data_IF_051745288891
#
_entry.id   IF_051745288891
#
_cell.length_a   1.000
_cell.length_b   1.000
_cell.length_c   1.000
_cell.angle_alpha   90.00
_cell.angle_beta   90.00
_cell.angle_gamma   90.00
#
_symmetry.space_group_name_H-M   'P 1'
#
loop_
_entity.id
_entity.type
_entity.pdbx_description
1 polymer ?
#
# COMPACT_ATOMS: atom_id res chain seq x y z
N UNK A 1 1.30 -19.27 1.85
CA UNK A 1 1.66 -18.95 0.70
C UNK A 1 1.49 -17.37 1.01
N UNK A 2 2.70 -16.79 1.15
CA UNK A 2 2.52 -15.52 1.22
C UNK A 2 2.05 -14.86 0.14
N UNK A 3 0.87 -13.77 0.03
CA UNK A 3 0.47 -13.29 -0.85
C UNK A 3 0.53 -11.75 -0.91
N UNK A 4 0.40 -11.32 -2.08
CA UNK A 4 1.10 -9.84 -2.52
C UNK A 4 0.30 -8.98 -1.70
N UNK A 5 0.59 -7.83 -1.89
CA UNK A 5 0.00 -6.51 -0.75
C UNK A 5 -1.19 -6.86 -1.49
N UNK A 6 -2.20 -6.76 -2.55
CA UNK A 6 -2.95 -6.58 -3.17
C UNK A 6 -4.05 -8.02 -2.34
N UNK A 7 -3.77 -8.88 -2.80
CA UNK A 7 -4.13 -9.90 -2.10
C UNK A 7 -4.37 -9.91 -0.62
N UNK A 8 -3.55 -9.46 -0.22
CA UNK A 8 -3.49 -9.11 1.46
C UNK A 8 -4.69 -8.85 2.17
N UNK A 9 -4.26 -7.47 1.26
CA UNK A 9 -5.75 -6.32 1.57
C UNK A 9 -7.03 -6.99 1.14
N UNK A 10 -7.57 -7.87 0.22
CA UNK A 10 -8.50 -8.16 -0.55
C UNK A 10 -8.59 -9.64 1.03
N UNK A 11 -7.37 -10.33 1.29
CA UNK A 11 -8.15 -11.01 2.27
C UNK A 11 -9.08 -10.76 3.46
N UNK A 12 -8.18 -9.26 4.16
CA UNK A 12 -8.57 -8.33 5.51
C UNK A 12 -9.83 -8.19 5.15
N UNK A 13 -10.30 -7.24 3.89
CA UNK A 13 -11.20 -6.95 3.45
C UNK A 13 -12.68 -8.26 3.88
N UNK A 14 -12.59 -9.29 3.44
CA UNK A 14 -13.18 -10.27 3.47
C UNK A 14 -13.38 -11.00 4.94
N UNK A 15 -12.16 -10.26 6.01
CA UNK A 15 -12.86 -10.62 7.96
C UNK A 15 -13.31 -9.48 7.92
N UNK A 16 -15.00 -9.73 8.91
CA UNK A 16 -15.38 -8.74 9.14
C UNK A 16 -14.79 -8.18 10.75
N UNK A 17 -14.01 -7.87 10.73
CA UNK A 17 -13.39 -7.60 12.01
C UNK A 17 -13.62 -6.27 13.01
N UNK A 18 -13.87 -6.20 14.12
CA UNK A 18 -14.88 -5.51 15.02
C UNK A 18 -13.87 -4.22 15.33
N UNK A 19 -14.63 -3.20 14.88
CA UNK A 19 -13.66 -1.58 14.54
C UNK A 19 -12.52 -1.61 13.79
N UNK A 20 -12.55 -2.80 12.93
CA UNK A 20 -11.22 -2.36 12.07
C UNK A 20 -11.98 -2.35 10.18
N UNK A 21 -11.53 -0.79 9.93
CA UNK A 21 -12.27 -0.36 8.38
C UNK A 21 -11.13 -0.64 7.60
N UNK A 22 -11.17 -1.60 6.13
CA UNK A 22 -10.52 -1.13 5.21
C UNK A 22 -11.00 -0.10 4.05
N UNK A 23 -10.06 0.67 3.85
CA UNK A 23 -10.71 1.96 3.03
C UNK A 23 -10.94 1.02 1.30
N UNK A 24 -11.72 1.42 1.43
CA UNK A 24 -12.66 0.88 -0.25
C UNK A 24 -11.13 1.16 -1.43
N UNK A 25 -11.13 0.00 -1.60
CA UNK A 25 -10.18 -0.09 -2.98
C UNK A 25 -10.49 -1.21 -4.02
N UNK A 26 -9.62 -0.77 -4.96
CA UNK A 26 -9.79 -1.62 -6.46
C UNK A 26 -8.11 -1.81 -6.58
N UNK A 27 -7.65 -3.25 -6.94
CA UNK A 27 -6.30 -3.68 -7.29
C UNK A 27 -6.49 -4.08 -8.87
N UNK A 28 -5.68 -4.05 -9.82
CA UNK A 28 -5.24 -5.09 -11.08
C UNK A 28 -4.13 -5.00 -11.42
N UNK A 29 -3.51 -5.65 -12.49
CA UNK A 29 -2.31 -6.18 -12.99
C UNK A 29 -2.55 -5.07 -13.78
N UNK A 30 -0.65 -5.37 -14.29
CA UNK A 30 -0.13 -4.25 -15.55
C UNK A 30 -1.23 -4.88 -16.71
N UNK A 31 -1.01 -6.03 -16.97
CA UNK A 31 -2.20 -7.01 -18.27
C UNK A 31 -3.30 -6.07 -18.70
N UNK A 32 -4.32 -6.62 -17.03
CA UNK A 32 -5.32 -5.73 -17.25
C UNK A 32 -5.68 -4.49 -17.39
N UNK A 33 -4.48 -3.87 -16.98
CA UNK A 33 -4.90 -2.73 -17.28
C UNK A 33 -4.17 -2.40 -18.53
N UNK A 34 -3.62 -2.78 -19.16
CA UNK A 34 -3.17 -2.58 -21.05
C UNK A 34 -4.18 -2.72 -22.05
N UNK A 35 -4.76 -4.46 -21.37
CA UNK A 35 -6.32 -4.42 -21.78
C UNK A 35 -7.22 -4.00 -21.83
N UNK A 36 -7.42 -3.30 -20.84
CA UNK A 36 -8.81 -2.76 -20.13
C UNK A 36 -8.37 -1.21 -19.17
N UNK A 37 -7.63 -0.42 -20.23
CA UNK A 37 -7.64 1.04 -19.67
C UNK A 37 -8.76 1.37 -19.02
N UNK A 38 -9.82 1.34 -19.69
CA UNK A 38 -10.77 2.88 -20.31
C UNK A 38 -12.13 1.86 -18.92
N UNK A 39 -12.14 0.56 -18.91
CA UNK A 39 -13.34 0.22 -18.19
C UNK A 39 -12.31 -0.14 -16.54
N UNK A 40 -11.05 -0.15 -16.68
CA UNK A 40 -10.65 0.10 -15.30
C UNK A 40 -10.66 1.56 -14.50
N UNK A 41 -10.50 2.77 -15.44
CA UNK A 41 -10.91 3.84 -15.10
C UNK A 41 -12.25 4.03 -14.86
N UNK A 42 -13.28 3.69 -15.10
CA UNK A 42 -14.45 4.01 -14.89
C UNK A 42 -14.87 3.13 -13.76
N UNK A 43 -14.19 1.77 -13.25
CA UNK A 43 -15.03 1.42 -12.28
C UNK A 43 -13.69 1.93 -11.08
N UNK A 44 -12.56 2.79 -11.05
CA UNK A 44 -12.43 3.94 -10.32
C UNK A 44 -13.23 5.01 -9.46
N UNK A 45 -13.59 6.01 -11.05
CA UNK A 45 -14.45 6.87 -10.68
C UNK A 45 -15.65 6.17 -9.84
N UNK A 46 -16.29 5.52 -10.54
CA UNK A 46 -17.62 4.85 -9.76
C UNK A 46 -17.62 4.61 -8.03
N UNK A 47 -16.36 3.79 -7.76
CA UNK A 47 -16.33 3.16 -6.78
C UNK A 47 -15.73 3.69 -5.37
N UNK A 48 -14.61 4.86 -6.41
CA UNK A 48 -13.47 5.25 -5.26
C UNK A 48 -13.90 6.97 -5.31
N UNK A 49 -13.92 7.75 -4.27
CA UNK A 49 -13.95 8.88 -3.42
C UNK A 49 -12.96 10.26 -4.43
N UNK A 50 -13.65 11.02 -3.97
CA UNK A 50 -12.72 12.34 -4.77
C UNK A 50 -10.88 12.25 -4.61
N UNK A 51 -10.56 11.63 -3.55
CA UNK A 51 -9.24 12.03 -3.43
C UNK A 51 -8.60 10.41 -3.28
N UNK A 52 -7.91 10.14 -3.82
CA UNK A 52 -7.17 8.42 -3.72
C UNK A 52 -5.86 8.44 -3.73
N UNK A 53 -5.07 7.12 -3.03
CA UNK A 53 -3.74 6.90 -3.11
C UNK A 53 -3.85 6.00 -4.11
N UNK A 54 -2.25 5.81 -5.30
CA UNK A 54 -2.09 4.68 -5.65
C UNK A 54 -0.74 4.14 -5.56
N UNK A 55 -0.59 2.89 -5.40
CA UNK A 55 0.20 2.09 -4.47
C UNK A 55 1.05 1.20 -5.18
N UNK A 56 2.29 0.69 -5.45
CA UNK A 56 2.91 -0.30 -6.00
C UNK A 56 2.26 -1.53 -5.30
N UNK A 57 2.11 -3.02 -5.91
CA UNK A 57 2.13 -4.15 -5.12
C UNK A 57 3.02 -5.40 -6.14
N UNK A 58 4.39 -4.98 -5.77
CA UNK A 58 5.28 -5.68 -6.95
C UNK A 58 5.43 -7.39 -6.01
N UNK A 59 5.22 -7.98 -7.05
CA UNK A 59 5.63 -9.29 -6.38
C UNK A 59 6.60 -10.01 -5.42
N UNK A 60 7.91 -8.99 -6.11
CA UNK A 60 8.66 -9.49 -5.19
C UNK A 60 9.04 -8.38 -4.04
N UNK A 61 8.53 -7.56 -3.64
CA UNK A 61 8.32 -6.47 -2.25
C UNK A 61 8.41 -6.93 -1.07
N UNK A 62 7.62 -8.18 -0.95
CA UNK A 62 7.44 -8.90 0.65
C UNK A 62 7.59 -10.54 0.37
N UNK A 63 9.35 -10.41 -0.58
CA UNK A 63 9.97 -11.49 -0.34
C UNK A 63 10.92 -11.85 1.32
N UNK A 64 10.97 -12.87 1.92
CA UNK A 64 11.78 -12.73 3.14
C UNK A 64 13.02 -12.86 2.82
N UNK A 65 13.59 -12.75 1.89
CA UNK A 65 15.39 -12.41 1.62
C UNK A 65 15.75 -10.63 1.55
N UNK A 66 14.75 -10.14 1.04
CA UNK A 66 15.12 -9.02 0.91
C UNK A 66 13.85 -7.96 0.84
N UNK A 67 13.76 -6.90 1.61
CA UNK A 67 12.59 -5.89 1.76
C UNK A 67 12.57 -4.99 0.75
N UNK A 68 11.99 -4.35 -0.24
CA UNK A 68 12.01 -3.45 -1.18
C UNK A 68 11.01 -2.72 -1.21
N UNK A 69 10.48 -2.28 0.34
CA UNK A 69 9.79 -1.54 1.09
C UNK A 69 10.30 0.06 0.62
N UNK A 70 9.59 0.31 0.29
CA UNK A 70 9.67 1.85 -0.12
C UNK A 70 10.55 2.18 -1.83
N UNK A 71 10.84 0.78 -2.07
CA UNK A 71 11.52 0.54 -3.81
C UNK A 71 10.44 1.99 -4.79
N UNK A 72 9.15 1.61 -4.66
CA UNK A 72 8.61 1.93 -5.67
C UNK A 72 7.57 3.15 -5.13
N UNK A 73 7.38 4.02 -5.89
CA UNK A 73 6.21 5.20 -5.56
C UNK A 73 5.49 4.77 -5.09
N UNK A 74 4.83 5.68 -4.23
CA UNK A 74 3.33 5.72 -3.59
C UNK A 74 2.63 7.08 -4.19
N UNK A 75 1.99 7.21 -4.81
CA UNK A 75 0.80 8.53 -5.18
C UNK A 75 -0.22 8.76 -4.01
N UNK A 76 0.00 9.68 -3.44
CA UNK A 76 -0.89 10.14 -2.02
C UNK A 76 -2.21 11.56 -2.49
N UNK A 77 -3.43 11.25 -2.02
CA UNK A 77 -3.82 12.32 -2.05
C UNK A 77 -4.04 13.11 -3.06
N UNK A 78 -3.98 12.15 -4.31
CA UNK A 78 -4.15 12.75 -5.76
C UNK A 78 -5.58 12.81 -5.88
N UNK A 79 -5.66 13.48 -7.18
CA UNK A 79 -7.63 13.76 -7.14
C UNK A 79 -7.86 12.53 -8.18
N UNK A 80 -9.09 11.64 -8.08
CA UNK A 80 -9.52 10.84 -9.06
C UNK A 80 -10.05 11.12 -9.99
N UNK A 81 -8.65 11.44 -11.52
CA UNK A 81 -9.53 12.18 -12.40
C UNK A 81 -8.51 10.90 -13.71
N UNK A 82 -8.96 10.99 -15.04
CA UNK A 82 -8.27 10.23 -15.40
C UNK A 82 -6.55 10.72 -15.64
N UNK A 83 -6.19 11.67 -15.80
CA UNK A 83 -4.97 12.28 -16.12
C UNK A 83 -4.28 11.75 -15.26
N UNK A 84 -4.63 11.73 -14.06
CA UNK A 84 -3.77 11.53 -12.55
C UNK A 84 -3.64 10.02 -12.60
N UNK A 85 -4.92 9.38 -13.09
CA UNK A 85 -4.91 7.79 -12.92
C UNK A 85 -3.71 7.24 -13.58
N UNK A 86 -3.99 7.32 -14.98
CA UNK A 86 -2.99 7.27 -16.18
C UNK A 86 -1.42 7.58 -15.66
N UNK A 87 -1.10 8.91 -15.43
CA UNK A 87 0.50 9.73 -15.09
C UNK A 87 0.44 8.74 -13.93
N UNK A 88 -0.10 8.21 -12.88
CA UNK A 88 1.11 7.33 -12.08
C UNK A 88 0.80 6.10 -12.16
N UNK A 89 0.02 5.45 -12.69
CA UNK A 89 0.62 4.20 -13.29
C UNK A 89 1.58 3.71 -14.13
N UNK A 90 1.51 4.87 -14.99
CA UNK A 90 2.60 4.59 -16.46
C UNK A 90 3.92 4.57 -14.93
N UNK A 91 3.83 6.14 -14.22
CA UNK A 91 5.09 5.76 -13.61
C UNK A 91 5.66 4.63 -13.04
N UNK A 92 4.39 3.96 -12.64
CA UNK A 92 4.73 2.72 -11.99
C UNK A 92 4.82 1.78 -13.00
N UNK A 93 4.56 1.68 -13.55
CA UNK A 93 5.09 0.69 -15.00
C UNK A 93 6.04 0.61 -15.62
N UNK A 94 7.21 2.14 -15.45
CA UNK A 94 8.28 2.59 -15.76
C UNK A 94 9.29 2.01 -14.69
N UNK A 95 8.88 2.33 -13.60
CA UNK A 95 9.57 1.85 -12.44
C UNK A 95 10.07 0.34 -12.07
N UNK A 96 8.46 0.26 -12.30
CA UNK A 96 9.26 -2.09 -12.61
C UNK A 96 9.36 -2.46 -13.88
N UNK A 97 9.56 -1.81 -15.11
CA UNK A 97 10.28 -1.96 -16.20
C UNK A 97 12.08 -2.06 -15.86
N UNK A 98 12.26 -0.60 -15.31
CA UNK A 98 13.83 -0.01 -15.31
C UNK A 98 14.33 -1.18 -13.74
N UNK A 99 13.34 -1.58 -13.10
CA UNK A 99 14.18 -2.24 -11.92
C UNK A 99 13.83 -4.29 -12.32
N UNK A 100 13.39 -4.54 -13.34
CA UNK A 100 13.26 -6.29 -13.63
C UNK A 100 12.64 -5.75 -15.17
N UNK A 101 14.15 -5.92 -16.08
CA UNK A 101 13.91 -5.82 -17.13
C UNK A 101 13.43 -7.57 -18.01
N UNK A 102 13.34 -8.26 -17.69
CA UNK A 102 12.69 -10.05 -18.05
C UNK A 102 11.00 -10.05 -18.12
N UNK A 103 10.76 -10.67 -19.58
CA UNK A 103 9.59 -10.39 -20.17
C UNK A 103 8.44 -10.97 -19.16
N UNK A 104 8.77 -11.74 -17.78
CA UNK A 104 8.29 -12.00 -16.59
C UNK A 104 7.22 -10.55 -15.99
N UNK A 105 7.85 -9.44 -16.04
CA UNK A 105 7.34 -8.57 -15.48
C UNK A 105 6.06 -7.89 -15.11
N UNK A 106 5.20 -8.67 -16.26
CA UNK A 106 3.87 -8.34 -16.53
C UNK A 106 2.52 -9.28 -16.12
N UNK A 107 2.67 -10.62 -15.25
CA UNK A 107 1.96 -11.60 -14.58
C UNK A 107 1.78 -11.68 -12.80
N UNK A 108 2.46 -10.73 -12.46
CA UNK A 108 2.24 -10.53 -10.75
C UNK A 108 2.52 -9.13 -10.11
N UNK A 109 2.30 -7.97 -11.05
CA UNK A 109 2.44 -6.77 -10.60
C UNK A 109 1.47 -6.23 -10.08
N UNK A 110 0.94 -5.62 -9.58
CA UNK A 110 -0.45 -5.28 -9.01
C UNK A 110 -0.26 -3.67 -8.96
N UNK A 111 -1.20 -3.32 -8.85
CA UNK A 111 -1.39 -1.49 -8.56
C UNK A 111 -2.48 -1.48 -7.82
N UNK A 112 -2.38 -0.64 -5.91
CA UNK A 112 -3.48 -0.59 -5.64
C UNK A 112 -4.28 0.69 -5.50
N UNK A 113 -5.22 0.90 -5.62
CA UNK A 113 -6.05 1.99 -5.75
C UNK A 113 -6.88 2.30 -4.97
N UNK A 114 -6.75 3.22 -3.61
CA UNK A 114 -7.54 3.05 -2.80
C UNK A 114 -8.18 4.56 -2.43
N UNK A 115 -9.39 4.94 -1.40
CA UNK A 115 -9.23 6.08 -0.91
C UNK A 115 -8.30 6.78 -0.32
N UNK A 116 -8.41 7.82 -0.15
CA UNK A 116 -7.07 8.75 0.56
C UNK A 116 -8.34 8.66 2.00
N UNK A 117 -7.31 8.50 3.35
CA UNK A 117 -7.48 8.98 4.38
C UNK A 117 -6.86 10.94 4.62
N UNK A 118 -8.15 11.20 4.45
CA UNK A 118 -7.39 12.96 4.81
C UNK A 118 -6.90 13.22 5.82
N UNK A 119 -7.28 12.37 7.08
CA UNK A 119 -6.65 13.30 8.54
C UNK A 119 -7.04 12.12 9.48
N UNK A 120 -6.39 11.19 10.28
CA UNK A 120 -5.88 10.44 11.36
C UNK A 120 -5.60 11.22 12.84
N UNK A 121 -6.05 10.95 13.31
CA UNK A 121 -5.58 11.05 14.75
C UNK A 121 -4.57 10.78 15.51
N UNK A 122 -4.46 9.27 14.85
CA UNK A 122 -3.20 8.65 15.13
C UNK A 122 -2.24 7.78 14.38
N UNK A 123 -1.72 7.83 13.74
CA UNK A 123 -1.63 6.66 12.36
C UNK A 123 -0.09 5.65 13.15
N UNK A 124 -0.21 4.61 12.25
CA UNK A 124 1.18 3.55 13.10
C UNK A 124 1.06 2.74 12.38
N UNK A 125 2.33 1.79 12.59
CA UNK A 125 2.78 0.40 12.24
C UNK A 125 2.83 -0.66 13.39
N UNK A 126 2.09 -1.55 13.19
CA UNK A 126 2.20 -2.91 13.88
C UNK A 126 2.97 -3.73 13.99
N UNK A 127 3.87 -4.48 14.06
CA UNK A 127 4.83 -5.89 13.81
C UNK A 127 4.61 -6.80 15.06
N UNK A 128 4.46 -8.00 14.68
CA UNK A 128 4.40 -8.86 15.84
C UNK A 128 5.49 -9.23 16.37
N UNK A 129 6.28 -8.89 16.05
CA UNK A 129 8.33 -8.73 17.18
C UNK A 129 8.90 -7.80 16.61
N UNK A 130 9.62 -7.23 17.48
CA UNK A 130 10.76 -5.94 17.75
C UNK A 130 11.78 -6.49 16.36
N UNK A 131 11.58 -5.70 15.50
CA UNK A 131 12.37 -5.43 14.41
C UNK A 131 13.81 -5.49 15.40
N UNK A 132 14.65 -6.04 14.61
CA UNK A 132 16.43 -5.72 14.62
C UNK A 132 16.59 -7.38 16.06
N UNK A 133 16.11 -7.79 16.72
CA UNK A 133 16.45 -8.73 17.61
C UNK A 133 15.79 -9.71 17.67
N UNK A 134 14.64 -9.54 16.88
CA UNK A 134 13.40 -10.54 16.95
C UNK A 134 12.65 -10.89 17.89
N UNK A 135 12.24 -9.88 19.18
CA UNK A 135 11.96 -10.79 20.33
C UNK A 135 10.16 -10.60 20.36
N UNK A 136 9.78 -11.70 20.87
CA UNK A 136 8.27 -11.88 20.83
C UNK A 136 7.37 -11.00 21.10
N UNK A 137 7.43 -9.72 21.34
CA UNK A 137 6.29 -8.20 21.58
C UNK A 137 5.38 -8.07 20.12
N UNK A 138 4.95 -7.74 20.13
CA UNK A 138 4.00 -6.69 19.38
C UNK A 138 4.47 -5.06 19.53
N UNK A 139 5.19 -4.35 18.48
CA UNK A 139 6.22 -3.13 18.27
C UNK A 139 4.84 -2.60 17.76
N UNK A 140 4.41 -1.23 18.18
CA UNK A 140 3.58 -0.47 17.81
C UNK A 140 4.36 0.90 17.83
N UNK A 141 4.39 1.00 16.40
CA UNK A 141 5.02 2.23 16.66
C UNK A 141 3.97 3.59 15.52
N UNK A 142 3.62 4.88 16.57
CA UNK A 142 2.48 5.40 16.37
C UNK A 142 3.04 6.89 15.81
N UNK A 143 2.40 7.83 15.55
CA UNK A 143 2.44 9.07 15.55
C UNK A 143 0.89 9.71 16.18
N UNK A 144 0.79 10.21 17.19
CA UNK A 144 -0.49 10.84 17.35
C UNK A 144 -0.49 12.90 17.86
N UNK A 145 0.67 12.97 17.01
CA UNK A 145 1.28 14.88 17.28
C UNK A 145 1.12 14.97 15.70
N UNK A 146 0.92 14.18 14.51
CA UNK A 146 0.52 15.17 13.40
C UNK A 146 -0.61 14.19 12.48
N UNK A 147 -1.77 14.83 11.93
CA UNK A 147 -2.54 14.38 10.81
C UNK A 147 -1.93 13.45 10.32
N UNK A 148 -0.82 13.19 9.97
CA UNK A 148 -0.56 12.96 8.75
C UNK A 148 -0.18 11.11 8.36
N UNK A 149 -0.84 10.20 7.86
CA UNK A 149 -0.34 9.27 7.53
C UNK A 149 0.94 8.54 7.38
N UNK A 150 2.09 9.85 6.97
CA UNK A 150 2.97 9.01 6.22
C UNK A 150 4.74 9.34 7.39
N UNK A 151 4.01 10.06 8.34
CA UNK A 151 5.80 10.21 9.23
C UNK A 151 5.53 8.91 10.43
N UNK A 152 4.83 7.84 10.01
CA UNK A 152 5.88 6.91 10.94
C UNK A 152 6.71 5.61 9.41
N UNK A 153 5.61 6.00 8.53
CA UNK A 153 6.49 5.30 7.58
C UNK A 153 7.41 5.79 6.69
N UNK A 154 7.72 7.31 6.88
CA UNK A 154 8.50 7.72 6.25
C UNK A 154 9.76 7.39 7.28
N UNK A 155 10.01 7.08 8.40
CA UNK A 155 11.42 6.80 9.25
C UNK A 155 11.76 7.83 9.83
N UNK A 156 10.63 9.10 10.35
CA UNK A 156 11.29 10.67 10.61
C UNK A 156 11.72 10.14 12.18
N UNK A 157 12.66 10.05 12.97
CA UNK A 157 13.10 9.52 14.06
C UNK A 157 12.17 10.11 15.30
N UNK A 158 11.77 11.35 14.94
CA UNK A 158 11.65 12.27 16.30
C UNK A 158 10.18 12.48 16.29
N UNK A 159 9.73 11.58 15.47
CA UNK A 159 8.15 12.37 15.19
C UNK A 159 6.84 10.76 15.53
N UNK A 160 7.68 9.74 16.05
CA UNK A 160 6.74 8.80 16.32
C UNK A 160 6.92 8.24 18.25
N UNK A 161 6.59 7.68 18.46
CA UNK A 161 6.29 6.82 20.06
C UNK A 161 6.43 4.92 19.71
N UNK A 162 6.75 4.21 20.42
CA UNK A 162 6.99 2.83 20.32
C UNK A 162 6.45 2.46 21.58
N UNK A 163 5.76 1.63 21.31
CA UNK A 163 5.14 0.55 22.50
C UNK A 163 5.04 -0.42 22.18
N UNK A 164 5.55 -1.87 23.20
CA UNK A 164 6.00 -3.20 23.20
C UNK A 164 4.62 -3.54 24.19
N UNK A 165 4.22 -4.63 23.44
CA UNK A 165 3.00 -5.42 24.10
C UNK A 165 3.66 -6.46 23.91
N UNK A 166 3.45 -7.47 25.20
CA UNK A 166 3.95 -9.07 25.24
C UNK A 166 2.87 -9.73 24.38
N UNK A 167 3.31 -10.78 24.25
CA UNK A 167 2.68 -11.59 23.05
C UNK A 167 2.17 -12.86 24.16
N UNK A 168 2.10 -12.68 25.71
CA UNK A 168 1.98 -13.72 26.54
C UNK A 168 0.17 -13.81 26.98
#
# INVERSE_FOLDING_TARGET
MFKNKAQNLEFLDSYNINNVEVPKFIFFDVNEWNKNKKNIIEKINKKLIKNICIRSSYYKEDNTKSSLAGKFDSFINIKNNKKNIVNSIENLINQYRSYDSKKRFFLKNYFIIQNYIKSSICSGVITNYVLGDGAPYYSINYNDLSNSTLSVTAGDKDSFRVLYVSRN
#
